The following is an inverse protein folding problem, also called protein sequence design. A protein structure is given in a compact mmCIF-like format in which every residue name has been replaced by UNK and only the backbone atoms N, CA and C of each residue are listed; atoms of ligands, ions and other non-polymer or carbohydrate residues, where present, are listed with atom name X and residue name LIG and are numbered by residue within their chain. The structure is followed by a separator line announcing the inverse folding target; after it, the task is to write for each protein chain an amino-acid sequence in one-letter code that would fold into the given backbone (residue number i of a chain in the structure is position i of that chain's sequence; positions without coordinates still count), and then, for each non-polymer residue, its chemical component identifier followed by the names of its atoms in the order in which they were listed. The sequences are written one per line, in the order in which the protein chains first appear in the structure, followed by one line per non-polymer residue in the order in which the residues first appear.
data_IF_911617666245
#
_entry.id   IF_911617666245
#
_cell.length_a   1.000
_cell.length_b   1.000
_cell.length_c   1.000
_cell.angle_alpha   90.00
_cell.angle_beta   90.00
_cell.angle_gamma   90.00
#
_symmetry.space_group_name_H-M   'P 1'
#
loop_
_entity.id
_entity.type
_entity.pdbx_description
1 polymer ?
#
# COMPACT_ATOMS: atom_id res chain seq x y z
N UNK A 1 35.57 -1.21 -9.89
CA UNK A 1 34.28 -0.97 -9.63
C UNK A 1 34.02 -1.84 -7.86
N UNK A 2 33.67 -0.86 -7.14
CA UNK A 2 32.66 -1.49 -5.96
C UNK A 2 31.55 -2.12 -6.11
N UNK A 3 31.21 -3.28 -6.96
CA UNK A 3 29.72 -3.99 -6.96
C UNK A 3 29.18 -4.51 -5.78
N UNK A 4 29.71 -5.12 -4.78
CA UNK A 4 29.32 -5.16 -3.72
C UNK A 4 28.08 -4.19 -2.68
N UNK A 5 29.21 -2.75 -3.03
CA UNK A 5 28.26 -1.96 -2.23
C UNK A 5 27.36 -0.89 -2.50
N UNK A 6 27.25 -1.45 -3.74
CA UNK A 6 26.48 -0.69 -4.81
C UNK A 6 25.06 -1.34 -4.88
N UNK A 7 25.44 -2.79 -4.73
CA UNK A 7 24.16 -4.08 -4.77
C UNK A 7 23.47 -4.34 -3.31
N UNK A 8 24.13 -3.59 -2.27
CA UNK A 8 22.99 -3.69 -0.54
C UNK A 8 22.63 -2.66 -0.63
N UNK A 9 22.96 -1.28 -1.68
CA UNK A 9 22.46 -0.09 -1.37
C UNK A 9 20.92 -0.11 -1.89
N UNK A 10 21.16 -1.07 -3.23
CA UNK A 10 19.82 -1.28 -3.79
C UNK A 10 18.86 -2.24 -3.32
N UNK A 11 19.29 -2.85 -2.64
CA UNK A 11 18.41 -3.90 -1.36
C UNK A 11 17.57 -3.34 -0.63
N UNK A 12 18.36 -1.98 0.30
CA UNK A 12 17.86 -1.28 0.76
C UNK A 12 16.89 -0.70 0.56
N UNK A 13 17.13 0.39 -0.90
CA UNK A 13 16.54 1.11 -1.43
C UNK A 13 14.93 0.67 -2.03
N UNK A 14 14.98 -0.86 -2.43
CA UNK A 14 13.84 -1.24 -2.70
C UNK A 14 12.84 -1.90 -1.46
N UNK A 15 13.55 -2.35 -0.25
CA UNK A 15 12.86 -2.04 1.37
C UNK A 15 12.45 -0.90 1.53
N UNK A 16 12.84 0.08 1.38
CA UNK A 16 12.47 1.49 1.90
C UNK A 16 11.32 1.95 0.86
N UNK A 17 11.15 2.00 -0.52
CA UNK A 17 10.51 1.80 -1.25
C UNK A 17 9.23 1.05 -1.15
N UNK A 18 9.31 -0.34 -0.85
CA UNK A 18 8.25 -1.18 -0.13
C UNK A 18 7.66 -0.49 1.14
N UNK A 19 8.14 -0.33 2.12
CA UNK A 19 7.80 0.31 3.12
C UNK A 19 6.70 1.48 2.96
N UNK A 20 7.79 2.33 2.00
CA UNK A 20 6.65 3.64 2.01
C UNK A 20 5.46 3.24 1.19
N UNK A 21 5.23 2.47 0.26
CA UNK A 21 3.90 1.82 -0.36
C UNK A 21 3.01 1.15 0.75
N UNK A 22 3.92 0.85 0.99
CA UNK A 22 2.56 -0.03 2.25
C UNK A 22 2.37 0.85 3.45
N UNK A 23 3.08 1.95 3.80
CA UNK A 23 2.33 2.85 4.32
C UNK A 23 1.42 3.80 3.73
N UNK A 24 1.42 4.15 2.44
CA UNK A 24 0.47 4.94 1.35
C UNK A 24 -0.88 3.96 1.54
N UNK A 25 -0.71 2.87 1.52
CA UNK A 25 -1.42 1.93 1.34
C UNK A 25 -2.44 1.79 2.43
N UNK A 26 -1.85 1.81 3.52
CA UNK A 26 -2.63 1.73 5.05
C UNK A 26 -3.41 3.64 4.94
N UNK A 27 -2.63 4.40 4.48
CA UNK A 27 -3.50 5.45 4.64
C UNK A 27 -4.23 5.87 3.94
N UNK A 28 -4.51 5.32 2.58
CA UNK A 28 -5.58 5.08 1.63
C UNK A 28 -6.71 4.33 2.21
N UNK A 29 -6.24 3.39 2.56
CA UNK A 29 -7.67 2.42 3.39
C UNK A 29 -8.21 3.11 4.77
N UNK A 30 -6.97 3.56 5.63
CA UNK A 30 -7.97 4.87 6.69
C UNK A 30 -8.81 5.76 6.14
N UNK A 31 -8.00 6.29 4.90
CA UNK A 31 -9.38 7.76 4.36
C UNK A 31 -10.82 6.66 3.68
N UNK A 32 -10.51 5.72 3.08
CA UNK A 32 -11.66 5.04 3.44
C UNK A 32 -12.81 4.69 3.86
N UNK A 33 -12.00 4.08 5.21
CA UNK A 33 -13.31 3.72 6.19
C UNK A 33 -13.49 5.08 6.49
N UNK A 34 -12.87 5.86 6.76
CA UNK A 34 -13.27 6.88 7.12
C UNK A 34 -14.37 7.64 6.71
N UNK A 35 -14.69 7.88 5.67
CA UNK A 35 -15.63 7.94 4.26
C UNK A 35 -16.82 7.56 4.37
N UNK A 36 -16.44 6.15 4.22
CA UNK A 36 -17.85 5.01 4.43
C UNK A 36 -18.31 5.41 5.98
N UNK A 37 -17.70 5.36 7.23
CA UNK A 37 -18.40 5.38 8.40
C UNK A 37 -19.12 7.07 8.41
N UNK A 38 -18.48 7.73 7.78
CA UNK A 38 -19.64 9.42 7.67
C UNK A 38 -20.93 9.12 6.63
N UNK A 39 -20.50 8.25 5.58
CA UNK A 39 -21.71 7.91 4.94
C UNK A 39 -22.59 7.42 5.66
N UNK A 40 -22.14 6.32 6.83
CA UNK A 40 -23.40 6.10 7.24
C UNK A 40 -23.82 6.57 8.37
N UNK A 41 -23.07 7.21 9.07
CA UNK A 41 -23.67 8.57 10.11
C UNK A 41 -24.75 9.61 9.32
N UNK A 42 -23.94 10.01 8.15
CA UNK A 42 -24.90 11.11 7.69
C UNK A 42 -26.28 10.16 7.12
N UNK A 43 -26.26 9.07 6.96
CA UNK A 43 -27.45 8.29 6.26
C UNK A 43 -28.67 8.34 7.67
N UNK A 44 -27.91 7.86 8.56
CA UNK A 44 -28.32 7.78 10.42
C UNK A 44 -29.19 9.27 10.66
N UNK A 45 -28.59 9.99 10.54
CA UNK A 45 -28.87 11.55 10.70
C UNK A 45 -29.94 11.82 10.21
N UNK A 46 -29.83 11.84 8.73
CA UNK A 46 -30.82 12.22 7.57
C UNK A 46 -31.87 11.65 8.17
N UNK A 47 -32.20 9.69 8.19
CA UNK A 47 -33.08 9.32 9.19
C UNK A 47 -33.87 9.56 10.28
N UNK A 48 -33.24 9.91 10.58
CA UNK A 48 -33.23 10.58 12.50
C UNK A 48 -34.12 12.03 12.23
N UNK A 49 -33.26 12.91 11.50
CA UNK A 49 -34.34 14.33 11.05
C UNK A 49 -35.72 13.72 10.58
N UNK A 50 -35.86 13.31 9.50
CA UNK A 50 -37.18 12.73 8.70
C UNK A 50 -38.24 12.08 9.68
N UNK A 51 -37.76 11.24 10.69
CA UNK A 51 -38.42 10.66 11.66
C UNK A 51 -39.33 12.06 12.87
N UNK A 52 -38.54 12.69 12.96
CA UNK A 52 -38.84 13.95 13.06
C UNK A 52 -39.85 14.87 12.93
N UNK A 53 -39.55 14.93 11.28
CA UNK A 53 -41.06 16.16 11.00
C UNK A 53 -42.11 15.23 11.01
N UNK A 54 -43.05 16.48 11.37
CA UNK A 54 -44.60 15.85 11.42
C UNK A 54 -45.31 16.18 10.20
N UNK A 55 -46.36 15.00 10.31
CA UNK A 55 -47.37 14.67 9.27
C UNK A 55 -48.35 15.92 8.94
N UNK A 56 -47.27 17.13 8.52
CA UNK A 56 -48.19 18.24 8.66
C UNK A 56 -47.25 18.96 6.82
N UNK A 57 -48.81 19.31 5.81
CA UNK A 57 -49.12 19.22 4.18
C UNK A 57 -48.16 20.46 4.54
N UNK A 58 -48.47 21.81 5.38
CA UNK A 58 -47.41 23.17 5.67
C UNK A 58 -45.68 23.18 5.59
N UNK A 59 -45.27 21.74 6.46
CA UNK A 59 -44.36 21.20 6.00
C UNK A 59 -43.61 20.04 5.29
N UNK A 60 -44.46 19.78 4.06
CA UNK A 60 -44.17 18.70 3.56
C UNK A 60 -43.21 19.36 2.36
N UNK A 61 -43.20 20.63 1.66
CA UNK A 61 -42.38 21.53 0.83
C UNK A 61 -40.80 21.59 1.36
N UNK A 62 -40.95 21.66 2.99
CA UNK A 62 -39.97 22.04 3.58
C UNK A 62 -38.73 20.65 3.87
N UNK A 63 -39.41 19.63 4.11
CA UNK A 63 -38.76 18.38 4.01
C UNK A 63 -38.24 17.61 2.52
N UNK A 64 -38.73 17.74 1.31
CA UNK A 64 -38.70 17.80 0.41
C UNK A 64 -37.48 18.52 -0.37
N UNK A 65 -37.44 20.08 0.13
CA UNK A 65 -35.99 20.75 0.10
C UNK A 65 -35.19 19.51 0.73
N UNK A 66 -35.25 19.12 2.03
CA UNK A 66 -34.30 18.88 3.04
C UNK A 66 -33.83 17.09 2.41
N UNK A 67 -34.64 16.92 1.78
CA UNK A 67 -34.34 15.73 1.26
C UNK A 67 -33.60 15.40 0.10
N UNK A 68 -34.15 16.34 -1.10
CA UNK A 68 -33.10 16.43 -2.24
C UNK A 68 -31.29 17.29 -1.52
N UNK A 69 -31.54 18.02 -0.53
CA UNK A 69 -30.08 18.02 -0.18
C UNK A 69 -29.28 17.16 0.36
N UNK A 70 -30.09 16.38 1.34
CA UNK A 70 -29.25 15.15 1.99
C UNK A 70 -29.30 13.96 0.65
N UNK A 71 -29.83 14.06 -0.42
CA UNK A 71 -29.26 13.38 -1.38
C UNK A 71 -28.15 13.74 -1.79
N UNK A 72 -28.12 14.98 -2.40
CA UNK A 72 -26.77 15.86 -2.62
C UNK A 72 -26.02 15.59 -2.06
N UNK A 73 -25.93 15.18 -0.81
CA UNK A 73 -24.45 15.13 -0.06
C UNK A 73 -23.91 14.17 -0.27
N UNK A 74 -24.92 12.90 0.02
CA UNK A 74 -24.79 11.56 -0.03
C UNK A 74 -23.89 11.15 -1.38
N UNK A 75 -24.59 11.82 -2.44
CA UNK A 75 -23.77 11.34 -4.02
C UNK A 75 -22.93 11.83 -3.83
N UNK A 76 -22.12 13.43 -3.11
CA UNK A 76 -21.19 13.78 -3.12
C UNK A 76 -19.86 12.82 -2.19
N UNK A 77 -20.15 12.93 -1.13
CA UNK A 77 -19.63 11.31 -0.47
C UNK A 77 -19.39 10.05 -0.82
N UNK A 78 -20.29 9.49 -1.70
CA UNK A 78 -20.79 7.98 -2.42
C UNK A 78 -19.34 8.40 -3.47
N UNK A 79 -19.22 9.62 -4.53
CA UNK A 79 -18.43 10.32 -5.06
C UNK A 79 -16.76 9.91 -4.55
N UNK A 80 -16.81 10.56 -3.53
CA UNK A 80 -15.34 10.84 -2.78
C UNK A 80 -15.10 8.82 -2.02
N UNK A 81 -16.01 8.36 -2.21
CA UNK A 81 -15.88 7.34 -1.58
C UNK A 81 -15.07 6.70 -3.01
N UNK A 82 -15.93 6.29 -3.85
CA UNK A 82 -15.46 6.09 -5.10
C UNK A 82 -13.73 6.25 -5.37
N UNK A 83 -13.72 8.02 -5.40
CA UNK A 83 -11.99 7.89 -5.49
C UNK A 83 -11.39 7.50 -4.76
N UNK A 84 -11.60 7.50 -3.20
CA UNK A 84 -11.07 6.61 -2.24
C UNK A 84 -10.49 5.07 -2.31
N UNK A 85 -11.39 4.67 -3.14
CA UNK A 85 -11.76 3.38 -3.53
C UNK A 85 -10.48 2.64 -5.00
N UNK A 86 -10.69 3.73 -6.02
CA UNK A 86 -9.46 3.46 -6.87
C UNK A 86 -7.91 4.25 -6.31
N UNK A 87 -8.13 4.97 -5.44
CA UNK A 87 -6.50 5.28 -4.94
C UNK A 87 -5.87 4.39 -3.91
N UNK A 88 -6.97 3.58 -3.26
CA UNK A 88 -6.40 2.67 -2.50
C UNK A 88 -5.68 1.25 -3.36
N UNK A 89 -6.73 0.70 -4.72
CA UNK A 89 -6.25 0.06 -5.30
C UNK A 89 -5.22 0.18 -6.49
N UNK A 90 -4.71 1.50 -6.79
CA UNK A 90 -3.41 2.09 -7.19
C UNK A 90 -2.24 2.06 -6.33
N UNK A 91 -2.79 2.00 -4.99
CA UNK A 91 -1.63 2.23 -3.98
C UNK A 91 -0.99 0.80 -3.63
N UNK A 92 -2.15 -0.53 -4.09
CA UNK A 92 -2.00 -1.38 -3.82
C UNK A 92 -1.54 -2.44 -4.89
N UNK A 93 -1.60 -1.61 -5.96
CA UNK A 93 -0.82 -2.14 -7.10
C UNK A 93 0.79 -1.72 -6.95
N UNK A 94 0.98 -0.60 -6.30
CA UNK A 94 2.45 -0.06 -6.22
C UNK A 94 2.98 -0.81 -5.24
N UNK A 95 2.23 -1.15 -4.14
CA UNK A 95 2.85 -2.05 -3.00
C UNK A 95 2.97 -3.86 -3.56
N UNK A 96 2.40 -4.36 -4.47
CA UNK A 96 2.63 -5.45 -4.97
C UNK A 96 3.71 -5.40 -6.02
N UNK A 97 3.76 -4.45 -6.89
CA UNK A 97 5.39 -3.81 -7.50
C UNK A 97 5.98 -3.71 -6.65
N UNK A 98 5.93 -3.52 -5.58
CA UNK A 98 7.44 -3.00 -5.03
C UNK A 98 7.95 -4.27 -4.20
N UNK A 99 7.02 -5.25 -3.35
CA UNK A 99 6.98 -6.48 -2.75
C UNK A 99 8.02 -7.07 -3.78
N UNK A 100 7.55 -7.34 -5.10
CA UNK A 100 8.45 -8.72 -5.90
C UNK A 100 9.58 -7.82 -6.35
N UNK A 101 10.12 -6.68 -6.67
CA UNK A 101 11.21 -6.25 -6.79
C UNK A 101 11.99 -5.98 -5.56
N UNK A 102 11.66 -6.37 -4.31
CA UNK A 102 12.19 -6.49 -3.04
C UNK A 102 12.83 -8.00 -3.09
N UNK A 103 11.64 -8.95 -3.07
CA UNK A 103 12.00 -10.18 -3.61
C UNK A 103 13.56 -10.91 -4.28
N UNK A 104 13.23 -10.19 -5.72
CA UNK A 104 14.21 -10.30 -6.30
C UNK A 104 15.29 -10.14 -6.13
N UNK A 105 15.26 -8.83 -5.93
CA UNK A 105 16.94 -8.55 -5.46
C UNK A 105 17.29 -9.27 -3.95
N UNK A 106 16.65 -9.51 -3.11
CA UNK A 106 16.47 -10.53 -1.70
C UNK A 106 17.68 -12.00 -2.51
N UNK A 107 16.65 -12.47 -3.48
CA UNK A 107 17.25 -13.67 -3.92
C UNK A 107 18.79 -13.37 -4.43
N UNK A 108 18.76 -11.75 -5.63
CA UNK A 108 20.07 -11.60 -5.92
C UNK A 108 21.44 -11.65 -5.17
N UNK A 109 20.87 -10.96 -3.90
CA UNK A 109 21.74 -10.95 -3.13
C UNK A 109 22.58 -12.46 -2.33
N UNK A 110 21.40 -13.16 -2.62
CA UNK A 110 21.53 -14.44 -1.44
C UNK A 110 22.62 -15.10 -2.46
N UNK A 111 22.47 -15.07 -3.75
CA UNK A 111 22.88 -16.12 -4.61
C UNK A 111 24.84 -15.26 -4.97
N UNK A 112 24.60 -14.09 -4.93
CA UNK A 112 25.94 -13.94 -5.12
C UNK A 112 26.61 -13.57 -3.69
N UNK A 113 26.47 -13.51 -2.91
CA UNK A 113 26.98 -14.48 -1.45
C UNK A 113 27.18 -15.62 -1.19
N UNK A 114 26.42 -16.87 -2.09
CA UNK A 114 26.94 -18.24 -2.19
C UNK A 114 28.16 -17.57 -3.23
N UNK A 115 28.17 -17.43 -4.28
CA UNK A 115 28.82 -17.61 -5.44
C UNK A 115 30.24 -16.92 -4.67
N UNK A 116 30.43 -15.98 -3.78
CA UNK A 116 31.47 -15.16 -3.40
C UNK A 116 31.91 -16.05 -2.13
N UNK A 117 31.07 -16.93 -1.40
CA UNK A 117 31.73 -17.98 -0.44
C UNK A 117 32.73 -19.09 -1.59
N UNK A 118 31.82 -19.60 -2.79
CA UNK A 118 32.35 -20.64 -3.15
C UNK A 118 33.84 -20.58 -3.87
N UNK A 119 33.95 -18.98 -4.45
CA UNK A 119 34.85 -18.71 -5.08
C UNK A 119 36.31 -18.33 -3.45
N UNK A 120 35.81 -17.92 -2.58
CA UNK A 120 36.88 -18.09 -1.23
C UNK A 120 37.88 -19.40 -1.24
N UNK A 121 36.38 -20.60 -0.42
CA UNK A 121 36.91 -21.51 -0.42
C UNK A 121 37.32 -22.45 -1.30
N UNK A 122 37.23 -21.90 -2.99
CA UNK A 122 37.96 -22.73 -4.73
C UNK A 122 39.46 -22.17 -4.09
N UNK A 123 39.59 -20.34 -3.59
CA UNK A 123 41.62 -19.80 -3.20
C UNK A 123 41.77 -20.83 -2.35
N UNK A 124 41.24 -20.86 -0.77
CA UNK A 124 42.10 -21.64 0.01
C UNK A 124 42.04 -23.13 -0.55
N UNK A 125 41.39 -23.56 -0.97
CA UNK A 125 41.66 -25.16 -1.21
C UNK A 125 42.82 -25.06 -2.08
N UNK A 126 43.11 -24.04 -3.31
CA UNK A 126 44.20 -23.95 -4.11
C UNK A 126 45.19 -23.42 -3.60
N UNK A 127 45.31 -22.45 -2.21
CA UNK A 127 46.11 -21.99 -1.30
C UNK A 127 46.74 -23.57 -0.25
N UNK A 128 45.93 -23.92 0.31
CA UNK A 128 46.53 -24.82 0.87
C UNK A 128 46.70 -26.54 0.19
N UNK A 129 46.84 -26.40 -1.12
CA UNK A 129 47.11 -27.82 -2.10
C UNK A 129 48.76 -27.68 -1.92
N UNK A 130 49.63 -27.97 -1.07
CA UNK A 130 50.73 -28.25 -0.88
C UNK A 130 51.79 -28.46 -2.19
N UNK A 131 52.83 -28.13 -2.67
CA UNK A 131 53.22 -28.97 -4.00
C UNK A 131 53.81 -30.35 -3.43
N UNK A 132 52.90 -31.56 -3.72
CA UNK A 132 53.09 -32.52 -3.38
C UNK A 132 53.27 -33.33 -5.46
N UNK A 133 54.66 -33.30 -5.03
CA UNK A 133 55.20 -33.46 -5.79
C UNK A 133 56.24 -32.70 -7.49
N UNK A 134 57.11 -32.08 -7.52
CA UNK A 134 58.57 -32.59 -8.06
C UNK A 134 59.78 -31.84 -8.40
N UNK A 135 60.59 -32.60 -6.75
CA UNK A 135 61.84 -33.43 -6.72
C UNK A 135 62.32 -33.72 -5.47
#
# INVERSE_FOLDING_TARGET
MNVPQNFGRLVRMAHLRLDLALQALAQAKAQQERIAADLCRHSGDVAAVRASVPDDPSVARTAARFDVWANQQRDRMLGGLALAEAETLRCRAVAAAALGRSDVLQQLAQIKAREAQAQKARRQIAEEAPDQGLS
#
